data_IF_104522859803
#
_entry.id   IF_104522859803
#
_cell.length_a   1.000
_cell.length_b   1.000
_cell.length_c   1.000
_cell.angle_alpha   90.00
_cell.angle_beta   90.00
_cell.angle_gamma   90.00
#
_symmetry.space_group_name_H-M   'P 1'
#
loop_
_entity.id
_entity.type
_entity.pdbx_description
1 polymer ?
#
# COMPACT_ATOMS: atom_id res chain seq x y z
N UNK A 1 11.72 1.72 9.04
CA UNK A 1 10.38 2.14 8.68
C UNK A 1 10.52 3.10 7.03
N UNK A 2 11.25 3.62 7.02
CA UNK A 2 11.35 4.56 5.25
C UNK A 2 11.08 3.57 3.97
N UNK A 3 12.11 2.46 4.05
CA UNK A 3 11.38 1.42 2.96
C UNK A 3 10.15 0.48 2.54
N UNK A 4 9.29 0.84 3.91
CA UNK A 4 7.88 -0.17 3.77
C UNK A 4 7.36 0.84 3.44
N UNK A 5 7.12 2.01 3.79
CA UNK A 5 6.13 2.95 3.27
C UNK A 5 6.41 3.85 1.67
N UNK A 6 7.95 3.75 1.09
CA UNK A 6 7.96 3.34 -0.28
C UNK A 6 7.02 2.00 -0.80
N UNK A 7 7.04 0.77 -0.45
CA UNK A 7 6.64 0.07 -0.67
C UNK A 7 5.27 0.16 -1.13
N UNK A 8 5.08 0.81 0.20
CA UNK A 8 2.67 1.15 -0.16
C UNK A 8 2.46 2.12 -1.18
N UNK A 9 3.33 2.96 -2.04
CA UNK A 9 3.53 3.97 -2.33
C UNK A 9 3.64 3.27 -3.69
N UNK A 10 4.52 2.65 -4.02
CA UNK A 10 5.22 1.84 -5.30
C UNK A 10 4.29 0.97 -6.01
N UNK A 11 3.12 0.23 -5.08
CA UNK A 11 1.68 -0.08 -5.32
C UNK A 11 0.93 0.62 -5.81
N UNK A 12 0.60 1.67 -4.69
CA UNK A 12 -0.50 2.61 -4.89
C UNK A 12 -0.59 3.51 -6.27
N UNK A 13 0.74 4.58 -6.06
CA UNK A 13 0.52 5.28 -7.28
C UNK A 13 0.55 5.03 -8.82
N UNK A 14 1.40 3.45 -9.14
CA UNK A 14 0.99 3.51 -10.71
C UNK A 14 -0.38 3.36 -10.89
N UNK A 15 -1.29 2.45 -10.01
CA UNK A 15 -2.61 1.61 -10.15
C UNK A 15 -3.62 3.06 -10.13
N UNK A 16 -3.31 4.23 -9.22
CA UNK A 16 -3.84 5.98 -9.45
C UNK A 16 -3.87 6.43 -10.34
N UNK A 17 -2.40 6.38 -11.15
CA UNK A 17 -1.56 6.81 -12.34
C UNK A 17 -2.74 6.17 -13.60
N UNK A 18 -3.16 4.80 -13.53
CA UNK A 18 -3.59 3.90 -14.42
C UNK A 18 -5.22 4.16 -14.17
N UNK A 19 -5.80 4.09 -13.18
CA UNK A 19 -7.21 4.42 -13.17
C UNK A 19 -7.68 5.87 -13.64
N UNK A 20 -6.54 7.04 -13.05
CA UNK A 20 -6.75 8.29 -13.50
C UNK A 20 -6.74 8.35 -15.35
N UNK A 21 -5.80 7.63 -15.98
CA UNK A 21 -5.97 7.73 -17.43
C UNK A 21 -7.02 6.75 -18.17
N UNK A 22 -7.51 6.03 -17.45
CA UNK A 22 -8.78 5.37 -18.31
C UNK A 22 -9.94 6.22 -17.48
N UNK A 23 -10.29 6.40 -16.70
CA UNK A 23 -11.33 7.54 -16.17
C UNK A 23 -10.95 8.79 -17.50
N UNK A 24 -9.51 9.17 -17.91
CA UNK A 24 -9.71 10.32 -18.70
C UNK A 24 -10.47 10.24 -20.09
N UNK A 25 -9.91 8.65 -20.81
CA UNK A 25 -10.02 8.13 -21.75
C UNK A 25 -11.42 8.27 -21.79
N UNK A 26 -12.35 7.29 -20.87
CA UNK A 26 -13.39 7.09 -21.11
C UNK A 26 -14.17 8.48 -20.73
N UNK A 27 -13.95 9.44 -20.12
CA UNK A 27 -14.77 11.07 -20.29
C UNK A 27 -14.56 11.46 -21.66
N UNK A 28 -13.69 11.85 -22.34
CA UNK A 28 -13.70 11.77 -24.14
C UNK A 28 -14.34 10.77 -24.80
N UNK A 29 -14.51 9.35 -24.54
CA UNK A 29 -15.21 8.67 -25.07
C UNK A 29 -17.32 9.23 -25.03
N UNK A 30 -17.44 9.36 -23.42
CA UNK A 30 -18.75 9.56 -23.20
C UNK A 30 -19.25 11.46 -23.71
N UNK A 31 -18.36 12.07 -23.48
CA UNK A 31 -18.32 13.67 -24.16
C UNK A 31 -19.05 13.74 -25.85
N UNK A 32 -17.79 12.37 -26.53
CA UNK A 32 -17.54 12.83 -28.35
C UNK A 32 -18.22 10.91 -27.88
N UNK A 33 -19.17 10.80 -28.12
CA UNK A 33 -19.34 9.72 -29.04
C UNK A 33 -18.66 8.94 -30.47
N UNK A 34 -19.25 9.90 -30.89
CA UNK A 34 -18.36 9.93 -32.19
C UNK A 34 -17.32 9.59 -32.63
N UNK A 35 -16.61 8.61 -33.12
CA UNK A 35 -15.39 8.97 -33.26
C UNK A 35 -14.60 9.72 -34.12
N UNK A 36 -14.79 10.40 -35.06
CA UNK A 36 -14.57 11.60 -36.20
C UNK A 36 -14.49 12.82 -35.27
N UNK A 37 -15.48 12.94 -34.51
CA UNK A 37 -15.95 14.73 -33.64
C UNK A 37 -14.65 14.27 -32.10
N UNK A 38 -15.00 12.87 -31.84
CA UNK A 38 -13.59 12.82 -30.53
C UNK A 38 -12.29 12.97 -31.28
N UNK A 39 -11.77 12.59 -32.25
CA UNK A 39 -10.59 12.30 -32.85
C UNK A 39 -10.14 14.34 -33.31
N UNK A 40 -10.70 14.99 -33.69
CA UNK A 40 -11.03 16.61 -33.57
C UNK A 40 -10.85 17.14 -32.37
N UNK A 41 -11.31 16.79 -31.28
CA UNK A 41 -11.64 17.20 -29.89
C UNK A 41 -10.10 16.71 -29.07
N UNK A 42 -9.72 15.67 -28.82
CA UNK A 42 -8.68 15.15 -29.37
C UNK A 42 -6.93 15.56 -29.27
N UNK A 43 -7.35 16.16 -30.56
CA UNK A 43 -6.24 16.73 -31.63
C UNK A 43 -6.14 17.87 -31.10
N UNK A 44 -7.27 18.89 -30.81
CA UNK A 44 -7.29 20.60 -30.70
C UNK A 44 -7.01 20.89 -29.15
N UNK A 45 -6.67 19.65 -27.89
CA UNK A 45 -6.70 19.44 -26.65
C UNK A 45 -5.31 19.17 -26.14
N UNK A 46 -4.31 18.72 -27.55
CA UNK A 46 -3.39 17.72 -27.25
C UNK A 46 -3.11 16.34 -26.61
N UNK A 47 -4.04 16.03 -27.13
CA UNK A 47 -4.64 14.38 -26.75
C UNK A 47 -4.22 13.55 -27.86
N UNK A 48 -3.52 13.93 -28.84
CA UNK A 48 -3.12 13.10 -29.80
C UNK A 48 -2.55 11.48 -29.29
N UNK A 49 -1.91 11.88 -29.01
CA UNK A 49 -1.43 10.46 -27.78
C UNK A 49 -2.33 9.80 -27.41
N UNK A 50 -3.67 9.90 -27.82
CA UNK A 50 -4.42 8.12 -27.37
C UNK A 50 -5.61 7.68 -28.37
N UNK A 51 -4.88 8.05 -29.80
CA UNK A 51 -5.75 7.90 -31.04
C UNK A 51 -4.58 6.70 -31.55
N UNK A 52 -5.14 5.35 -32.38
CA UNK A 52 -4.89 4.72 -32.89
C UNK A 52 -3.83 3.76 -32.25
N UNK A 53 -2.98 3.28 -33.27
CA UNK A 53 -2.44 2.24 -33.18
C UNK A 53 -0.76 3.15 -32.37
N UNK A 54 -0.57 4.19 -32.93
CA UNK A 54 0.21 5.08 -32.22
C UNK A 54 0.18 5.72 -30.86
N UNK A 55 -1.08 5.37 -30.43
CA UNK A 55 -1.06 5.54 -28.59
C UNK A 55 -0.16 5.33 -27.68
N UNK A 56 0.17 6.01 -27.45
CA UNK A 56 1.16 5.69 -25.90
C UNK A 56 0.72 5.03 -24.74
N UNK A 57 -0.11 5.21 -24.90
CA UNK A 57 -0.91 4.59 -23.75
C UNK A 57 -0.92 2.96 -23.00
N UNK A 58 -0.89 2.12 -24.00
CA UNK A 58 -0.52 0.70 -23.85
C UNK A 58 0.68 0.40 -23.70
N UNK A 59 1.77 1.45 -23.83
CA UNK A 59 3.25 1.27 -23.49
C UNK A 59 3.22 2.49 -22.13
N UNK A 60 2.39 2.93 -21.95
CA UNK A 60 2.16 3.67 -20.54
C UNK A 60 1.62 2.74 -19.76
N UNK A 61 0.70 2.12 -19.66
CA UNK A 61 -0.14 0.62 -19.23
C UNK A 61 0.94 -0.34 -18.74
N UNK A 62 1.67 -0.58 -19.85
CA UNK A 62 2.66 -1.69 -19.83
C UNK A 62 4.11 -1.74 -18.42
N UNK A 63 4.37 0.08 -18.92
CA UNK A 63 5.57 0.39 -17.71
C UNK A 63 4.69 0.18 -16.23
N UNK A 64 3.57 0.98 -16.35
CA UNK A 64 2.89 1.14 -15.07
C UNK A 64 2.61 -0.41 -14.10
N UNK A 65 2.01 -1.57 -15.40
CA UNK A 65 2.13 -2.84 -14.76
C UNK A 65 3.36 -3.33 -14.40
N UNK A 66 4.66 -3.01 -15.11
CA UNK A 66 6.05 -3.26 -14.88
C UNK A 66 6.15 -2.65 -13.35
N UNK A 67 6.01 -1.93 -12.80
CA UNK A 67 6.08 -0.71 -11.69
C UNK A 67 5.69 -1.69 -10.86
N UNK A 68 4.16 -2.04 -11.06
CA UNK A 68 2.89 -2.53 -9.82
C UNK A 68 3.99 -4.04 -9.52
N UNK A 69 4.22 -4.86 -10.52
CA UNK A 69 4.95 -5.97 -10.59
C UNK A 69 6.20 -5.87 -9.45
N UNK A 70 6.82 -5.04 -9.64
CA UNK A 70 7.97 -4.81 -9.08
C UNK A 70 7.92 -4.48 -7.58
N UNK A 71 6.78 -2.99 -7.40
CA UNK A 71 6.36 -2.76 -6.17
C UNK A 71 5.68 -4.48 -5.24
N UNK A 72 4.88 -5.34 -5.84
CA UNK A 72 4.07 -6.08 -5.40
C UNK A 72 5.50 -7.11 -4.68
N UNK A 73 6.64 -7.63 -5.73
CA UNK A 73 7.26 -8.19 -5.20
C UNK A 73 8.28 -7.97 -4.08
N UNK A 74 8.30 -6.55 -3.92
CA UNK A 74 9.35 -5.87 -2.65
C UNK A 74 8.20 -6.03 -1.55
N UNK A 75 7.29 -5.91 -1.54
CA UNK A 75 5.76 -5.85 -0.44
C UNK A 75 5.98 -7.16 -0.15
N UNK A 76 5.91 -8.41 -1.35
CA UNK A 76 6.11 -9.67 -1.23
C UNK A 76 7.42 -10.24 -0.10
N UNK A 77 8.42 -9.85 -0.72
CA UNK A 77 9.82 -9.85 0.23
C UNK A 77 9.96 -9.38 1.73
N UNK A 78 9.15 -8.34 1.63
CA UNK A 78 9.28 -7.60 2.86
C UNK A 78 8.04 -8.09 3.90
N UNK A 79 7.11 -9.14 3.08
CA UNK A 79 6.12 -9.53 3.83
C UNK A 79 6.70 -10.77 4.93
N UNK A 80 7.84 -11.58 4.01
CA UNK A 80 8.65 -12.87 4.51
C UNK A 80 9.51 -12.34 5.41
N UNK A 81 9.90 -11.39 5.82
CA UNK A 81 10.70 -10.55 6.98
C UNK A 81 10.26 -10.25 7.58
N UNK A 82 8.79 -9.94 8.14
CA UNK A 82 8.17 -9.91 9.34
C UNK A 82 7.63 -8.18 9.27
N UNK A 83 6.22 -7.90 9.36
CA UNK A 83 5.46 -6.45 9.16
C UNK A 83 5.63 -5.30 8.43
N UNK A 84 4.68 -5.56 7.47
CA UNK A 84 4.23 -4.19 6.25
C UNK A 84 3.08 -3.70 7.24
N UNK A 85 3.52 -2.17 8.15
CA UNK A 85 2.86 -1.28 8.97
C UNK A 85 2.46 0.22 7.84
N UNK A 86 1.33 0.22 8.30
CA UNK A 86 0.23 1.33 7.31
C UNK A 86 0.44 1.69 6.12
N UNK A 87 -0.65 0.83 5.17
CA UNK A 87 -1.09 1.29 4.10
C UNK A 87 -1.41 3.04 3.47
N UNK A 88 -1.25 3.45 2.26
CA UNK A 88 -1.32 4.50 2.16
C UNK A 88 -3.05 5.48 2.48
N UNK A 89 -2.95 6.32 2.76
CA UNK A 89 -4.11 6.62 3.27
C UNK A 89 -5.34 6.93 2.84
N UNK A 90 -6.54 6.16 2.79
CA UNK A 90 -7.24 6.52 1.76
C UNK A 90 -7.77 8.50 1.01
N UNK A 91 -7.57 9.34 1.60
CA UNK A 91 -7.17 10.63 1.30
C UNK A 91 -6.66 10.63 0.02
N UNK A 92 -5.40 10.01 -0.15
CA UNK A 92 -4.37 9.90 -0.92
C UNK A 92 -5.09 9.53 -2.43
N UNK A 93 -5.96 8.46 -2.11
CA UNK A 93 -6.62 8.11 -3.01
C UNK A 93 -7.88 8.75 -4.01
N UNK A 94 -8.25 9.28 -2.80
CA UNK A 94 -9.39 10.37 -3.04
C UNK A 94 -8.89 11.80 -4.11
N UNK A 95 -7.90 12.44 -3.49
CA UNK A 95 -7.07 13.72 -3.67
C UNK A 95 -6.02 13.67 -4.79
N UNK A 96 -5.38 12.87 -4.68
CA UNK A 96 -4.26 12.68 -5.91
C UNK A 96 -4.71 12.03 -7.21
N UNK A 97 -5.59 11.22 -7.67
CA UNK A 97 -6.56 11.01 -8.94
C UNK A 97 -6.87 12.48 -9.62
N UNK A 98 -7.87 12.96 -8.26
CA UNK A 98 -8.50 14.46 -8.92
C UNK A 98 -7.66 15.67 -9.33
N UNK A 99 -5.98 15.45 -8.25
CA UNK A 99 -5.34 16.74 -8.64
C UNK A 99 -4.68 16.49 -9.68
N UNK A 100 -4.29 15.11 -9.97
CA UNK A 100 -3.17 14.84 -11.15
C UNK A 100 -4.28 14.90 -12.13
N UNK A 101 -5.15 14.57 -12.48
CA UNK A 101 -6.25 14.74 -13.33
C UNK A 101 -6.21 15.68 -14.05
N UNK A 102 -6.24 17.08 -13.24
CA UNK A 102 -6.44 18.45 -13.68
C UNK A 102 -5.39 19.36 -13.39
N UNK A 103 -3.86 19.25 -13.17
CA UNK A 103 -2.74 19.21 -13.60
C UNK A 103 -2.60 18.88 -15.29
N UNK A 104 -3.28 17.52 -15.55
CA UNK A 104 -2.59 16.73 -16.57
C UNK A 104 -2.98 17.44 -17.95
N UNK A 105 -4.82 17.93 -17.53
CA UNK A 105 -5.65 18.64 -18.38
C UNK A 105 -4.60 19.96 -18.75
N UNK A 106 -4.45 20.27 -17.81
CA UNK A 106 -4.09 22.11 -17.72
C UNK A 106 -2.57 21.69 -18.48
N UNK A 107 -2.00 21.24 -18.48
CA UNK A 107 -0.87 20.69 -18.58
C UNK A 107 -0.59 20.40 -20.21
N UNK A 108 -1.37 19.71 -20.85
CA UNK A 108 -1.74 19.02 -21.83
C UNK A 108 -2.08 20.26 -22.73
N UNK A 109 -3.36 21.32 -22.49
CA UNK A 109 -3.89 21.89 -22.97
C UNK A 109 -3.05 23.47 -23.30
N UNK A 110 -1.77 23.78 -22.28
CA UNK A 110 -1.45 24.40 -22.34
C UNK A 110 0.03 23.93 -23.31
N UNK A 111 0.48 22.95 -23.15
CA UNK A 111 1.43 22.28 -24.42
C UNK A 111 1.35 22.17 -25.76
N UNK A 112 -0.47 22.47 -25.94
CA UNK A 112 -1.15 22.37 -27.02
C UNK A 112 -1.29 23.62 -27.29
N UNK A 113 -0.61 24.26 -26.79
CA UNK A 113 -1.04 26.41 -27.42
C UNK A 113 -2.40 26.43 -27.08
N UNK A 114 -3.10 25.88 -26.10
CA UNK A 114 -4.47 26.86 -25.58
C UNK A 114 -3.59 28.25 -25.21
N UNK A 115 -4.47 29.45 -25.53
CA UNK A 115 -4.17 30.75 -24.57
C UNK A 115 -4.70 30.94 -23.51
N UNK A 116 -5.97 30.11 -22.93
CA UNK A 116 -6.76 30.25 -21.76
C UNK A 116 -7.03 28.63 -20.89
N UNK A 117 -5.82 28.10 -20.84
CA UNK A 117 -6.25 26.58 -20.32
C UNK A 117 -7.13 26.50 -19.35
N UNK A 118 -6.80 27.30 -18.56
CA UNK A 118 -7.74 27.39 -16.69
C UNK A 118 -9.21 27.13 -17.21
N UNK A 119 -9.99 27.55 -18.24
CA UNK A 119 -10.86 27.26 -18.93
C UNK A 119 -11.61 26.04 -19.38
N UNK A 120 -10.64 24.95 -18.98
CA UNK A 120 -10.51 24.44 -19.23
C UNK A 120 -11.89 23.92 -17.99
N UNK A 121 -11.62 24.12 -17.27
CA UNK A 121 -12.64 24.08 -15.83
C UNK A 121 -14.37 24.30 -16.47
N UNK A 122 -14.57 24.66 -17.34
CA UNK A 122 -16.20 25.05 -17.90
C UNK A 122 -16.39 23.99 -19.19
N UNK A 123 -15.04 22.99 -19.36
CA UNK A 123 -15.55 22.06 -20.89
C UNK A 123 -16.07 20.80 -19.99
N UNK A 124 -16.90 20.40 -20.78
CA UNK A 124 -17.96 18.93 -20.40
C UNK A 124 -16.84 18.23 -20.10
N UNK A 125 -16.11 17.48 -21.24
CA UNK A 125 -14.49 16.29 -20.86
C UNK A 125 -14.13 16.69 -19.32
N UNK A 126 -13.49 18.16 -19.40
CA UNK A 126 -13.02 18.14 -17.45
C UNK A 126 -13.94 17.70 -16.71
N UNK A 127 -15.29 18.17 -16.41
CA UNK A 127 -16.33 17.94 -15.76
C UNK A 127 -16.32 16.43 -15.08
N UNK A 128 -16.78 15.96 -16.47
CA UNK A 128 -17.12 14.50 -16.51
C UNK A 128 -15.81 13.81 -16.34
N UNK A 129 -14.65 13.70 -16.29
CA UNK A 129 -13.52 13.48 -16.34
C UNK A 129 -13.04 13.49 -14.47
N UNK A 130 -13.10 14.58 -14.07
CA UNK A 130 -13.36 14.75 -12.62
C UNK A 130 -14.38 13.99 -11.72
N UNK A 131 -16.00 14.00 -12.20
CA UNK A 131 -16.55 13.14 -11.95
C UNK A 131 -16.22 11.45 -12.14
N UNK A 132 -15.37 11.09 -13.14
CA UNK A 132 -15.28 9.69 -13.26
C UNK A 132 -13.94 9.64 -12.33
N UNK A 133 -13.28 10.51 -11.82
CA UNK A 133 -12.29 9.95 -11.24
C UNK A 133 -12.72 9.50 -9.47
N UNK A 134 -13.32 9.72 -9.02
CA UNK A 134 -14.28 9.40 -8.17
C UNK A 134 -14.40 7.88 -8.35
N UNK A 135 -14.97 6.96 -8.83
CA UNK A 135 -15.61 5.73 -9.02
C UNK A 135 -14.21 4.81 -9.05
N UNK A 136 -13.07 5.45 -10.39
CA UNK A 136 -12.16 5.06 -10.69
C UNK A 136 -10.99 4.70 -9.50
N UNK A 137 -11.20 6.12 -9.00
CA UNK A 137 -10.13 6.57 -7.47
C UNK A 137 -10.55 5.07 -6.76
N UNK A 138 -11.95 4.77 -6.02
CA UNK A 138 -11.92 4.01 -5.37
C UNK A 138 -12.21 2.90 -5.51
N UNK A 139 -12.57 2.31 -6.95
CA UNK A 139 -11.45 1.01 -7.25
C UNK A 139 -10.38 0.66 -7.19
N UNK A 140 -9.75 1.70 -7.84
CA UNK A 140 -8.09 1.45 -7.53
C UNK A 140 -7.84 1.27 -6.45
N UNK A 141 -8.29 2.03 -5.04
CA UNK A 141 -8.23 1.87 -3.84
C UNK A 141 -8.85 0.13 -3.19
N UNK A 142 -9.67 0.01 -3.91
CA UNK A 142 -9.88 -1.57 -3.42
C UNK A 142 -9.01 -2.79 -4.08
N UNK A 143 -8.48 -2.15 -5.57
CA UNK A 143 -7.65 -2.92 -6.02
C UNK A 143 -6.37 -3.18 -4.96
N UNK A 144 -5.70 -2.37 -4.78
CA UNK A 144 -4.15 -2.14 -4.02
C UNK A 144 -4.76 -2.42 -3.06
N UNK A 145 -6.33 -2.54 -1.90
CA UNK A 145 -6.35 -3.16 -1.06
C UNK A 145 -6.00 -4.50 -0.75
N UNK A 146 -6.83 -5.39 -1.76
CA UNK A 146 -6.71 -7.00 -1.96
C UNK A 146 -5.20 -7.15 -2.36
N UNK A 147 -4.43 -6.71 -3.23
CA UNK A 147 -3.45 -7.28 -3.68
C UNK A 147 -2.24 -6.81 -2.75
N UNK A 148 -2.31 -5.52 -1.39
CA UNK A 148 -1.39 -5.80 -0.12
C UNK A 148 -1.90 -7.36 0.62
N UNK A 149 -3.95 -7.06 0.70
CA UNK A 149 -3.44 -8.44 1.62
C UNK A 149 -3.49 -9.79 0.58
N UNK A 150 -3.29 -9.69 -0.65
CA UNK A 150 -3.16 -11.37 -1.08
C UNK A 150 -1.40 -11.36 -0.81
N UNK A 151 -0.55 -10.07 -1.05
CA UNK A 151 1.03 -10.40 -0.81
C UNK A 151 1.03 -10.74 0.50
N UNK A 152 -0.10 -9.80 1.50
CA UNK A 152 0.61 -10.02 2.97
C UNK A 152 0.38 -11.68 3.08
N UNK A 153 -0.96 -12.22 3.08
CA UNK A 153 -1.02 -13.59 3.19
C UNK A 153 0.05 -14.55 2.65
N UNK A 154 -0.05 -14.42 0.93
CA UNK A 154 1.54 -15.33 0.35
C UNK A 154 2.51 -15.39 1.44
N UNK A 155 2.94 -14.22 1.59
CA UNK A 155 4.28 -14.37 2.26
C UNK A 155 4.15 -14.99 3.91
N UNK A 156 3.01 -14.94 4.48
CA UNK A 156 2.61 -15.80 5.81
C UNK A 156 2.84 -17.21 5.68
N UNK A 157 1.70 -17.38 4.69
CA UNK A 157 2.34 -18.74 4.07
C UNK A 157 3.33 -19.25 3.75
N UNK A 158 4.64 -18.55 2.85
CA UNK A 158 5.90 -18.83 2.45
C UNK A 158 6.37 -18.83 3.98
N UNK A 159 6.07 -18.03 5.10
CA UNK A 159 6.90 -18.30 6.56
C UNK A 159 6.44 -19.59 6.89
N UNK A 160 5.46 -19.72 7.24
CA UNK A 160 5.00 -21.03 7.78
C UNK A 160 5.35 -21.93 6.74
N UNK A 161 5.39 -22.59 5.82
CA UNK A 161 5.89 -23.34 5.05
C UNK A 161 7.69 -23.31 5.74
N UNK A 162 8.52 -22.65 5.40
CA UNK A 162 9.60 -22.26 5.67
C UNK A 162 9.99 -22.62 7.16
N UNK A 163 9.46 -21.51 8.57
CA UNK A 163 9.70 -21.78 9.09
C UNK A 163 8.73 -23.43 9.39
N UNK A 164 8.59 -24.19 9.12
CA UNK A 164 8.11 -25.57 9.51
C UNK A 164 9.38 -26.39 8.78
N UNK A 165 11.02 -26.47 9.09
CA UNK A 165 11.65 -27.79 8.70
C UNK A 165 11.07 -28.84 9.84
N UNK A 166 10.81 -29.28 9.25
CA UNK A 166 10.19 -30.80 9.99
C UNK A 166 11.41 -31.02 11.04
N UNK A 167 11.59 -30.96 11.77
CA UNK A 167 12.58 -31.32 12.84
C UNK A 167 12.21 -32.30 12.45
N UNK A 168 12.54 -33.50 11.62
CA UNK A 168 12.88 -35.22 11.71
C UNK A 168 13.44 -35.33 12.79
N UNK A 169 12.82 -35.54 14.00
CA UNK A 169 13.67 -35.01 15.96
C UNK A 169 14.24 -36.72 15.15
N UNK A 170 15.03 -37.28 14.43
CA UNK A 170 15.79 -38.66 14.58
C UNK A 170 16.24 -38.20 16.30
N UNK A 171 15.31 -38.40 17.16
CA UNK A 171 15.92 -39.07 18.40
C UNK A 171 17.02 -40.26 18.02
N UNK A 172 18.59 -39.66 17.77
CA UNK A 172 19.57 -40.52 17.96
C UNK A 172 19.88 -40.38 19.31
N UNK A 173 19.32 -41.02 19.94
CA UNK A 173 19.78 -41.39 21.08
C UNK A 173 21.15 -42.48 21.21
N UNK A 174 22.37 -41.56 21.04
CA UNK A 174 23.23 -41.80 21.41
C UNK A 174 23.75 -42.40 22.74
N UNK A 175 23.83 -43.71 22.54
CA UNK A 175 23.89 -44.21 24.31
C UNK A 175 25.26 -43.74 24.58
N UNK A 176 25.14 -42.36 25.28
CA UNK A 176 26.49 -41.79 26.01
C UNK A 176 26.29 -42.82 27.46
N UNK A 177 27.58 -43.38 27.31
CA UNK A 177 27.90 -44.78 28.71
C UNK A 177 27.69 -43.74 29.96
N UNK A 178 26.86 -43.56 30.94
CA UNK A 178 26.44 -43.28 31.48
C UNK A 178 28.13 -43.12 32.34
N UNK A 179 27.99 -41.72 32.79
CA UNK A 179 29.25 -41.26 33.48
C UNK A 179 28.53 -41.19 35.05
N UNK A 180 28.50 -41.31 36.16
CA UNK A 180 28.36 -41.37 37.49
C UNK A 180 27.77 -39.87 38.06
N UNK A 181 26.97 -39.56 38.23
CA UNK A 181 26.66 -37.91 38.83
C UNK A 181 27.30 -37.73 39.99
N UNK A 182 28.28 -36.98 40.10
CA UNK A 182 28.34 -36.26 41.62
C UNK A 182 27.45 -35.49 42.05
N UNK A 183 27.25 -36.16 43.50
CA UNK A 183 26.25 -35.71 44.37
C UNK A 183 26.12 -33.88 44.64
N UNK A 184 24.91 -33.50 44.45
CA UNK A 184 24.89 -32.10 44.74
C UNK A 184 25.36 -31.85 45.90
N UNK A 185 26.45 -30.96 46.31
CA UNK A 185 27.25 -30.12 47.56
C UNK A 185 26.06 -29.56 48.01
N UNK A 186 25.54 -29.78 49.37
CA UNK A 186 24.59 -29.52 49.96
C UNK A 186 25.41 -28.28 51.11
N UNK A 187 24.87 -26.96 50.42
CA UNK A 187 25.35 -25.81 51.44
C UNK A 187 24.36 -25.21 52.31
N UNK A 188 24.59 -25.65 53.77
CA UNK A 188 23.41 -25.41 54.27
C UNK A 188 23.93 -24.09 54.79
N UNK A 189 23.22 -22.90 54.46
CA UNK A 189 23.18 -21.57 54.88
C UNK A 189 22.11 -21.18 55.39
N UNK A 190 21.54 -21.28 56.94
CA UNK A 190 20.97 -20.94 57.38
C UNK A 190 20.87 -19.97 58.53
N UNK A 191 19.67 -19.02 58.82
CA UNK A 191 20.12 -18.02 59.74
C UNK A 191 19.56 -16.28 58.85
N UNK A 192 19.16 -15.74 58.99
CA UNK A 192 18.86 -14.23 59.62
C UNK A 192 18.72 -13.43 58.05
N UNK A 193 17.57 -12.36 57.98
CA UNK A 193 16.47 -12.04 58.59
C UNK A 193 16.10 -10.59 58.39
N UNK A 194 14.47 -10.25 58.02
CA UNK A 194 14.12 -8.90 58.22
C UNK A 194 13.44 -9.17 56.53
N UNK A 195 12.00 -9.24 56.41
CA UNK A 195 10.86 -9.00 55.20
C UNK A 195 11.03 -7.44 55.12
N UNK A 196 10.13 -6.89 53.84
CA UNK A 196 10.29 -5.25 53.41
C UNK A 196 9.57 -4.40 54.44
N UNK A 197 10.06 -3.24 54.49
CA UNK A 197 9.38 -1.92 54.79
C UNK A 197 7.61 -2.25 53.98
N UNK A 198 6.61 -2.23 54.79
CA UNK A 198 5.30 -1.84 54.21
C UNK A 198 5.43 -0.15 54.71
N UNK A 199 4.39 0.35 53.42
CA UNK A 199 4.43 1.58 54.22
C UNK A 199 2.91 2.49 54.76
N UNK A 200 2.89 2.75 55.18
CA UNK A 200 0.93 2.97 56.08
C UNK A 200 0.70 4.30 55.18
N UNK A 201 -0.45 3.79 55.09
CA UNK A 201 -1.34 4.83 54.94
C UNK A 201 -1.98 5.14 56.08
N UNK A 202 -2.45 6.53 55.80
CA UNK A 202 -3.06 6.89 57.13
C UNK A 202 -4.56 6.73 57.39
N UNK A 203 -4.80 6.45 58.61
CA UNK A 203 -6.34 6.68 58.49
C UNK A 203 -7.19 7.57 58.87
N UNK A 204 -8.54 7.79 58.81
CA UNK A 204 -9.16 9.00 59.14
C UNK A 204 -9.83 9.34 60.75
N UNK A 205 -9.61 10.38 61.33
CA UNK A 205 -10.19 10.32 62.27
C UNK A 205 -11.87 10.46 62.62
N UNK A 206 -11.75 9.65 64.37
CA UNK A 206 -13.34 9.36 64.60
C UNK A 206 -13.61 11.28 65.25
N UNK A 207 -15.25 10.62 65.84
CA UNK A 207 -15.68 11.07 66.50
C UNK A 207 -17.03 12.17 66.55
N UNK A 208 -18.49 11.90 66.16
CA UNK A 208 -19.10 11.45 67.17
C UNK A 208 -18.79 13.07 68.32
N UNK A 209 -20.38 13.68 68.19
CA UNK A 209 -21.18 14.00 69.23
C UNK A 209 -22.52 14.12 68.23
#
# INVERSE_FOLDING_TARGET
>A
MRSRRVAAWLLSFPLMVAGSQVAHVLAYAWVYPSAHVRLGALLSTGHGYMIGAHAYLPILLGVLLGAELVGAGWVFAGSVRRSLQRPVPAWAFALLPLAGFSLQELLERWLAGDPSPWLMALAPTFRVGLLLQLPFALAVYLLARLLLRAATEAGRELQTAVERPRSFGLSLHWVGRAAPARPPTVIHGEHSGRSPPRLLAPQPLASSH
#
